data_IF_507200101518
#
_entry.id   IF_507200101518
#
_cell.length_a   1.000
_cell.length_b   1.000
_cell.length_c   1.000
_cell.angle_alpha   90.00
_cell.angle_beta   90.00
_cell.angle_gamma   90.00
#
_symmetry.space_group_name_H-M   'P 1'
#
loop_
_entity.id
_entity.type
_entity.pdbx_description
1 polymer ?
#
# COMPACT_ATOMS: atom_id res chain seq x y z
N UNK A 1 39.89 32.39 -28.77
CA UNK A 1 38.77 32.43 -29.27
C UNK A 1 38.55 31.10 -29.12
N UNK A 2 37.78 30.47 -28.29
CA UNK A 2 37.18 28.97 -28.76
C UNK A 2 35.20 29.15 -28.37
N UNK A 3 34.75 30.24 -29.53
CA UNK A 3 33.37 30.00 -29.38
C UNK A 3 32.71 28.92 -29.61
N UNK A 4 32.92 28.08 -28.75
CA UNK A 4 31.49 26.89 -28.77
C UNK A 4 30.33 27.37 -28.70
N UNK A 5 29.83 27.39 -29.55
CA UNK A 5 28.46 28.28 -29.58
C UNK A 5 27.49 27.42 -28.62
N UNK A 6 26.41 28.15 -28.01
CA UNK A 6 25.82 27.51 -26.58
C UNK A 6 24.87 26.66 -26.77
N UNK A 7 24.98 26.15 -27.76
CA UNK A 7 24.11 24.67 -28.15
C UNK A 7 24.69 23.63 -28.08
N UNK A 8 25.74 23.61 -27.91
CA UNK A 8 27.04 22.57 -27.40
C UNK A 8 26.62 22.11 -25.69
N UNK A 9 26.73 22.63 -25.09
CA UNK A 9 26.33 22.72 -23.81
C UNK A 9 24.96 22.64 -23.34
N UNK A 10 24.03 22.63 -23.86
CA UNK A 10 22.66 22.23 -23.52
C UNK A 10 22.46 20.77 -24.14
N UNK A 11 22.90 20.62 -25.30
CA UNK A 11 22.79 18.59 -25.86
C UNK A 11 23.80 17.78 -24.71
N UNK A 12 24.97 18.61 -24.46
CA UNK A 12 25.47 17.85 -23.68
C UNK A 12 25.09 17.48 -22.07
N UNK A 13 24.28 18.90 -21.33
CA UNK A 13 23.36 18.25 -19.98
C UNK A 13 22.25 17.85 -20.22
N UNK A 14 21.62 17.50 -21.78
CA UNK A 14 20.43 16.70 -22.10
C UNK A 14 20.74 15.47 -21.95
N UNK A 15 21.77 15.14 -22.84
CA UNK A 15 21.97 13.52 -22.63
C UNK A 15 22.78 13.22 -21.55
N UNK A 16 23.80 13.89 -21.07
CA UNK A 16 23.83 13.33 -19.18
C UNK A 16 23.01 13.31 -18.39
N UNK A 17 22.00 13.73 -18.54
CA UNK A 17 20.57 13.87 -17.73
C UNK A 17 19.65 12.35 -18.15
N UNK A 18 19.37 12.44 -19.20
CA UNK A 18 19.06 11.22 -20.29
C UNK A 18 20.27 9.99 -19.49
N UNK A 19 21.24 9.73 -19.51
CA UNK A 19 21.72 8.88 -19.15
C UNK A 19 22.00 8.31 -17.13
N UNK A 20 21.33 9.75 -16.51
CA UNK A 20 21.46 9.46 -14.92
C UNK A 20 19.79 9.28 -14.86
N UNK A 21 19.03 9.62 -15.85
CA UNK A 21 17.41 9.57 -15.05
C UNK A 21 16.74 8.33 -16.24
N UNK A 22 17.40 8.06 -17.35
CA UNK A 22 16.81 7.25 -17.83
C UNK A 22 16.35 5.67 -17.63
N UNK A 23 17.43 5.11 -17.47
CA UNK A 23 17.08 3.88 -16.21
C UNK A 23 16.84 3.73 -15.19
N UNK A 24 17.05 5.20 -13.86
CA UNK A 24 16.00 4.93 -12.93
C UNK A 24 14.71 5.19 -13.45
N UNK A 25 14.07 5.75 -14.52
CA UNK A 25 13.05 5.73 -14.95
C UNK A 25 11.80 4.71 -15.74
N UNK A 26 12.85 3.41 -16.40
CA UNK A 26 12.96 2.60 -16.76
C UNK A 26 12.76 1.43 -15.32
N UNK A 27 13.65 1.40 -14.90
CA UNK A 27 13.64 0.42 -13.99
C UNK A 27 12.18 0.90 -12.90
N UNK A 28 11.73 1.77 -12.74
CA UNK A 28 10.63 2.21 -11.67
C UNK A 28 9.32 2.24 -12.59
N UNK A 29 9.18 2.32 -13.82
CA UNK A 29 8.33 1.65 -14.79
C UNK A 29 7.70 0.72 -14.60
N UNK A 30 9.30 -0.29 -14.72
CA UNK A 30 9.41 -1.83 -14.51
C UNK A 30 8.54 -2.47 -13.23
N UNK A 31 9.24 -2.11 -12.68
CA UNK A 31 8.83 -2.07 -10.36
C UNK A 31 7.50 -1.63 -10.47
N UNK A 32 6.84 -0.39 -11.13
CA UNK A 32 5.65 -0.13 -11.12
C UNK A 32 4.69 -0.96 -11.56
N UNK A 33 5.35 -1.92 -12.52
CA UNK A 33 4.25 -2.87 -13.51
C UNK A 33 3.98 -4.32 -12.62
N UNK A 34 5.27 -5.23 -12.61
CA UNK A 34 5.59 -6.34 -11.46
C UNK A 34 4.96 -6.17 -10.15
N UNK A 35 5.15 -4.57 -9.48
CA UNK A 35 4.32 -4.65 -8.15
C UNK A 35 3.01 -4.95 -8.34
N UNK A 36 2.28 -3.97 -9.37
CA UNK A 36 0.77 -4.07 -9.40
C UNK A 36 0.76 -5.81 -10.01
N UNK A 37 0.85 -6.20 -10.48
CA UNK A 37 0.53 -7.55 -11.01
C UNK A 37 0.92 -8.41 -9.59
N UNK A 38 1.87 -8.21 -8.57
CA UNK A 38 2.42 -9.08 -7.39
C UNK A 38 1.10 -8.66 -6.39
N UNK A 39 0.69 -7.33 -6.52
CA UNK A 39 -0.13 -6.89 -5.43
C UNK A 39 -1.36 -8.00 -5.60
N UNK A 40 -1.89 -7.63 -6.90
CA UNK A 40 -3.12 -8.24 -7.36
C UNK A 40 -2.98 -10.13 -7.13
N UNK A 41 -2.50 -10.75 -7.45
CA UNK A 41 -1.94 -12.05 -6.81
C UNK A 41 -2.14 -12.11 -5.58
N UNK A 42 -1.22 -11.65 -4.72
CA UNK A 42 -1.51 -11.42 -3.29
C UNK A 42 -2.97 -11.09 -2.58
N UNK A 43 -3.34 -10.03 -3.29
CA UNK A 43 -4.88 -9.74 -2.67
C UNK A 43 -6.02 -11.19 -2.83
N UNK A 44 -5.85 -11.33 -4.53
CA UNK A 44 -6.86 -12.88 -4.74
C UNK A 44 -6.32 -13.80 -3.74
N UNK A 45 -4.93 -14.31 -3.37
CA UNK A 45 -4.58 -15.29 -2.47
C UNK A 45 -5.11 -15.15 -0.84
N UNK A 46 -5.10 -14.03 -0.32
CA UNK A 46 -6.05 -13.44 1.01
C UNK A 46 -7.91 -13.64 0.67
N UNK A 47 -8.24 -13.04 -0.53
CA UNK A 47 -9.64 -13.42 -1.07
C UNK A 47 -9.81 -14.70 -0.70
N UNK A 48 -8.87 -15.98 -1.43
CA UNK A 48 -9.57 -17.24 -2.15
C UNK A 48 -9.13 -18.01 -0.78
N UNK A 49 -8.05 -17.21 0.16
CA UNK A 49 -7.49 -18.51 1.58
C UNK A 49 -9.34 -18.11 2.51
N UNK A 50 -9.81 -16.97 2.51
CA UNK A 50 -11.20 -16.56 3.23
C UNK A 50 -12.44 -16.99 2.39
N UNK A 51 -12.88 -17.16 0.89
CA UNK A 51 -13.47 -18.21 0.26
C UNK A 51 -13.66 -19.85 0.93
N UNK A 52 -12.07 -20.35 1.18
CA UNK A 52 -12.62 -21.39 2.02
C UNK A 52 -12.62 -22.06 2.92
N UNK A 53 -12.56 -20.66 3.58
CA UNK A 53 -13.31 -20.61 5.08
C UNK A 53 -14.31 -20.65 5.53
N UNK A 54 -15.50 -20.45 4.44
CA UNK A 54 -17.16 -19.65 4.21
C UNK A 54 -16.61 -17.84 5.28
N UNK A 55 -15.92 -17.63 4.96
CA UNK A 55 -15.90 -15.89 5.69
C UNK A 55 -17.15 -15.14 4.91
N UNK A 56 -17.40 -14.32 5.68
CA UNK A 56 -18.42 -13.31 5.01
C UNK A 56 -18.24 -12.59 3.96
N UNK A 57 -18.73 -12.28 2.67
CA UNK A 57 -18.80 -11.80 1.85
C UNK A 57 -18.13 -10.23 1.74
N UNK A 58 -18.78 -9.50 3.18
CA UNK A 58 -18.29 -8.14 3.61
C UNK A 58 -16.86 -8.13 3.39
N UNK A 59 -16.29 -8.77 4.35
CA UNK A 59 -15.05 -9.10 5.37
C UNK A 59 -14.27 -9.48 4.54
N UNK A 60 -14.48 -10.54 3.48
CA UNK A 60 -13.45 -10.16 2.40
C UNK A 60 -13.06 -9.52 1.81
N UNK A 61 -14.43 -8.58 0.91
CA UNK A 61 -14.27 -7.49 0.55
C UNK A 61 -13.53 -6.34 0.92
N UNK A 62 -13.45 -6.17 2.52
CA UNK A 62 -12.87 -5.25 3.19
C UNK A 62 -11.35 -5.51 3.72
N UNK A 63 -11.25 -6.57 3.94
CA UNK A 63 -9.68 -7.15 3.68
C UNK A 63 -8.64 -7.16 2.81
N UNK A 64 -9.25 -7.18 1.27
CA UNK A 64 -9.74 -7.19 -0.17
C UNK A 64 -9.06 -5.86 -0.13
N UNK A 65 -10.09 -4.96 -0.13
CA UNK A 65 -9.32 -3.33 -0.25
C UNK A 65 -8.34 -2.70 0.78
N UNK A 66 -8.21 -3.12 2.08
CA UNK A 66 -7.11 -2.90 2.90
C UNK A 66 -6.13 -3.65 2.53
N UNK A 67 -5.77 -4.60 2.07
CA UNK A 67 -4.36 -5.11 1.71
C UNK A 67 -4.04 -4.37 0.61
N UNK A 68 -5.45 -4.46 -0.32
CA UNK A 68 -4.80 -3.57 -1.95
C UNK A 68 -4.37 -2.06 -1.86
N UNK A 69 -5.12 -1.46 -0.93
CA UNK A 69 -5.22 -0.22 -0.94
C UNK A 69 -3.09 0.44 -0.32
N UNK A 70 -3.37 -0.74 0.64
CA UNK A 70 -2.59 -0.47 1.36
C UNK A 70 -0.86 -0.65 1.00
N UNK A 71 -0.66 -2.18 0.20
CA UNK A 71 0.25 -2.67 -0.74
C UNK A 71 0.30 -1.52 -2.03
N UNK A 72 -0.88 -0.79 -2.49
CA UNK A 72 -0.63 -0.03 -3.40
C UNK A 72 0.01 1.31 -3.24
N UNK A 73 -0.09 1.70 -2.15
CA UNK A 73 0.25 3.05 -1.27
C UNK A 73 2.03 3.09 -1.02
N UNK A 74 2.27 1.69 -0.23
CA UNK A 74 3.98 1.26 -0.20
C UNK A 74 4.24 1.63 -1.87
N UNK A 75 3.94 0.73 -2.83
CA UNK A 75 4.49 0.96 -4.00
C UNK A 75 4.66 1.45 -4.18
N UNK A 76 3.71 2.76 -4.36
CA UNK A 76 3.83 4.34 -5.01
C UNK A 76 5.30 4.98 -4.54
N UNK A 77 4.31 5.05 -3.34
CA UNK A 77 6.17 5.28 -1.98
C UNK A 77 7.01 4.88 -2.85
N UNK A 78 7.59 3.79 -2.87
CA UNK A 78 8.95 2.96 -3.59
C UNK A 78 8.95 3.34 -4.69
N UNK A 79 8.05 3.39 -6.01
CA UNK A 79 8.41 4.20 -7.41
C UNK A 79 8.66 5.99 -7.10
N UNK A 80 8.40 6.56 -6.40
CA UNK A 80 8.45 7.86 -6.06
C UNK A 80 9.86 8.11 -5.79
N UNK A 81 10.16 7.28 -4.42
CA UNK A 81 11.74 7.52 -4.35
C UNK A 81 12.96 6.88 -5.18
N UNK A 82 12.29 5.93 -5.88
CA UNK A 82 13.09 5.69 -7.26
C UNK A 82 13.72 6.49 -7.78
N UNK A 83 12.51 7.14 -8.28
CA UNK A 83 12.64 8.67 -8.87
C UNK A 83 13.73 9.50 -8.38
N UNK A 84 14.12 9.69 -7.27
CA UNK A 84 15.30 10.91 -6.61
C UNK A 84 13.99 11.71 -5.53
N UNK A 85 13.18 11.22 -5.96
CA UNK A 85 11.74 12.55 -5.30
C UNK A 85 11.85 12.23 -4.25
N UNK A 86 11.73 13.42 -2.81
CA UNK A 86 11.97 13.28 -1.69
C UNK A 86 10.39 12.13 -1.07
N UNK A 87 10.32 11.29 -0.28
CA UNK A 87 9.16 10.82 0.27
C UNK A 87 8.60 10.94 1.23
N UNK A 88 9.08 11.81 2.18
CA UNK A 88 9.14 12.02 3.63
C UNK A 88 7.83 12.53 4.02
N UNK A 89 7.48 13.87 3.04
CA UNK A 89 6.17 14.55 3.12
C UNK A 89 4.67 13.14 2.87
N UNK A 90 5.43 12.27 2.06
CA UNK A 90 4.13 11.43 1.62
C UNK A 90 3.89 10.37 2.68
N UNK A 91 5.48 10.26 3.09
CA UNK A 91 4.76 9.25 4.29
C UNK A 91 4.24 9.73 5.58
N UNK A 92 4.34 11.05 6.03
CA UNK A 92 3.60 11.79 6.58
C UNK A 92 2.09 12.13 6.65
N UNK A 93 1.63 11.87 5.41
CA UNK A 93 0.81 12.41 4.65
C UNK A 93 -0.25 10.94 4.86
N UNK A 94 0.57 9.72 4.07
CA UNK A 94 0.25 7.99 4.23
C UNK A 94 -0.01 7.92 5.89
N UNK A 95 0.84 8.11 6.55
CA UNK A 95 0.34 8.02 8.35
C UNK A 95 -0.92 8.96 8.55
N UNK A 96 -1.06 10.33 8.67
CA UNK A 96 -2.17 10.84 8.82
C UNK A 96 -3.30 9.90 8.64
N UNK A 97 -3.30 9.59 7.07
CA UNK A 97 -4.75 8.89 6.51
C UNK A 97 -4.62 7.97 6.88
N UNK A 98 -3.98 6.68 7.38
CA UNK A 98 -3.40 5.77 7.88
C UNK A 98 -4.16 5.53 9.41
N UNK A 99 -3.80 6.71 10.29
CA UNK A 99 -3.99 7.25 11.44
C UNK A 99 -6.00 7.18 11.42
N UNK A 100 -6.45 8.23 10.39
CA UNK A 100 -7.83 8.69 10.84
C UNK A 100 -8.75 7.71 10.15
N UNK A 101 -7.77 6.61 9.16
CA UNK A 101 -8.75 5.02 8.87
C UNK A 101 -8.77 4.53 9.84
N UNK A 102 -7.76 4.47 10.85
CA UNK A 102 -7.79 3.56 11.79
C UNK A 102 -8.55 3.76 13.02
N UNK A 103 -9.07 5.33 13.34
CA UNK A 103 -9.87 5.60 13.80
C UNK A 103 -11.13 5.67 13.61
N UNK A 104 -11.52 5.92 12.60
CA UNK A 104 -12.23 5.47 12.03
C UNK A 104 -13.12 3.83 12.06
N UNK A 105 -12.41 2.76 11.98
CA UNK A 105 -12.39 1.47 12.74
C UNK A 105 -12.07 0.76 14.04
N UNK A 106 -11.61 2.14 14.55
CA UNK A 106 -11.17 1.44 16.24
C UNK A 106 -12.93 0.60 16.77
N UNK A 107 -13.85 1.85 16.29
CA UNK A 107 -15.12 0.86 17.14
C UNK A 107 -15.33 -0.19 16.58
N UNK A 108 -15.39 -0.46 15.62
CA UNK A 108 -15.65 -1.70 14.71
C UNK A 108 -14.58 -3.02 14.98
N UNK A 109 -13.36 -2.86 15.62
CA UNK A 109 -12.49 -3.60 15.79
C UNK A 109 -12.27 -3.76 17.35
N UNK A 110 -12.74 -3.12 18.06
CA UNK A 110 -12.93 -3.21 19.19
C UNK A 110 -13.77 -4.34 19.40
N UNK A 111 -15.25 -4.23 19.06
CA UNK A 111 -16.45 -4.90 18.74
C UNK A 111 -16.14 -6.58 18.13
N UNK A 112 -15.10 -6.68 17.40
CA UNK A 112 -14.73 -7.57 16.83
C UNK A 112 -13.65 -8.58 17.92
N UNK A 113 -13.26 -8.25 18.29
CA UNK A 113 -11.95 -8.56 19.52
C UNK A 113 -12.72 -9.12 20.49
N UNK A 114 -13.88 -8.05 21.20
CA UNK A 114 -14.76 -8.25 22.51
C UNK A 114 -15.36 -9.58 21.92
N UNK A 115 -16.15 -10.19 20.70
CA UNK A 115 -16.74 -11.21 20.12
C UNK A 115 -15.45 -12.47 20.06
N UNK A 116 -14.61 -12.28 19.70
CA UNK A 116 -13.48 -13.13 19.52
C UNK A 116 -13.09 -13.78 21.07
N UNK A 117 -12.94 -12.43 22.18
CA UNK A 117 -12.47 -13.12 23.30
C UNK A 117 -14.17 -13.92 24.43
N UNK A 118 -15.16 -13.35 23.76
CA UNK A 118 -16.06 -14.16 24.56
C UNK A 118 -16.33 -15.78 23.74
N UNK A 119 -15.81 -15.75 22.57
CA UNK A 119 -15.86 -17.21 21.84
C UNK A 119 -14.23 -17.67 22.86
N UNK A 120 -13.60 -17.27 22.40
CA UNK A 120 -12.43 -18.36 23.65
C UNK A 120 -12.45 -18.47 25.04
N UNK A 121 -12.49 -17.71 25.71
CA UNK A 121 -12.95 -17.70 26.98
C UNK A 121 -13.94 -18.59 27.49
N UNK A 122 -14.87 -18.42 26.54
CA UNK A 122 -16.40 -18.75 26.81
C UNK A 122 -16.63 -18.16 28.49
N UNK A 123 -17.12 -16.59 28.82
CA UNK A 123 -17.65 -16.61 30.38
C UNK A 123 -18.68 -16.56 30.42
N UNK A 124 -19.29 -17.07 30.02
CA UNK A 124 -20.82 -17.17 29.72
C UNK A 124 -21.23 -18.42 29.19
N UNK A 125 -22.22 -19.38 29.69
CA UNK A 125 -22.73 -20.23 28.89
C UNK A 125 -24.05 -19.71 28.41
N UNK A 126 -24.73 -20.20 26.50
CA UNK A 126 -25.71 -20.43 26.60
C UNK A 126 -27.08 -21.19 27.74
N UNK A 127 -27.89 -19.71 28.29
CA UNK A 127 -29.04 -19.79 29.42
C UNK A 127 -28.24 -19.35 30.71
N UNK A 128 -26.92 -18.74 30.81
CA UNK A 128 -26.72 -18.00 32.07
C UNK A 128 -27.43 -16.44 31.74
N UNK A 129 -28.59 -16.13 33.14
CA UNK A 129 -29.02 -14.86 33.29
C UNK A 129 -28.14 -13.67 33.51
N UNK A 130 -27.38 -13.01 32.45
CA UNK A 130 -26.05 -11.54 32.67
C UNK A 130 -27.15 -10.60 33.22
N UNK A 131 -26.37 -9.69 34.46
CA UNK A 131 -26.89 -8.50 35.01
C UNK A 131 -26.38 -7.42 34.09
#
# INVERSE_FOLDING_TARGET
MNDTLPITDWTQKAVDLALDYGPKVLLALLVLFIGLRIIRVLVRAVERGMQKRDTEPTLQRFMGSLIGWGLKALLFVSVIQMLGVATTSFVAVLGAAGLAVGLALQGTLANFAGGVLILLFKPYKVGDLIE
#
